data_IF_574209397090
#
_entry.id   IF_574209397090
#
_cell.length_a   1.000
_cell.length_b   1.000
_cell.length_c   1.000
_cell.angle_alpha   90.00
_cell.angle_beta   90.00
_cell.angle_gamma   90.00
#
_symmetry.space_group_name_H-M   'P 1'
#
loop_
_entity.id
_entity.type
_entity.pdbx_description
1 polymer ?
#
# COMPACT_ATOMS: atom_id res chain seq x y z
N UNK A 1 2.19 51.15 -24.10
CA UNK A 1 3.25 50.72 -23.52
C UNK A 1 3.16 49.49 -22.18
N UNK A 2 3.11 48.40 -22.49
CA UNK A 2 2.76 47.50 -21.21
C UNK A 2 3.80 47.77 -20.15
N UNK A 3 3.31 47.94 -18.58
CA UNK A 3 3.89 48.02 -17.33
C UNK A 3 5.20 47.18 -17.35
N UNK A 4 5.70 48.09 -16.12
CA UNK A 4 7.16 46.83 -15.62
C UNK A 4 6.75 45.87 -15.11
N UNK A 5 5.52 46.19 -14.41
CA UNK A 5 5.02 44.70 -13.89
C UNK A 5 4.06 43.89 -14.32
N UNK A 6 3.98 44.39 -15.66
CA UNK A 6 3.12 43.15 -16.82
C UNK A 6 4.02 42.75 -17.62
N UNK A 7 5.65 43.16 -17.48
CA UNK A 7 6.54 42.23 -17.81
C UNK A 7 6.81 41.52 -16.94
N UNK A 8 7.11 41.95 -15.77
CA UNK A 8 7.72 41.11 -14.52
C UNK A 8 7.00 39.99 -14.56
N UNK A 9 5.51 40.15 -14.46
CA UNK A 9 4.63 39.08 -14.18
C UNK A 9 4.55 37.89 -15.52
N UNK A 10 4.49 38.67 -16.68
CA UNK A 10 5.12 37.61 -17.86
C UNK A 10 6.19 36.89 -17.42
N UNK A 11 7.22 37.28 -17.25
CA UNK A 11 8.62 36.66 -16.68
C UNK A 11 8.54 35.74 -16.20
N UNK A 12 7.70 35.70 -14.67
CA UNK A 12 7.46 34.79 -13.68
C UNK A 12 5.65 34.11 -13.79
N UNK A 13 5.33 33.94 -15.04
CA UNK A 13 4.36 33.36 -15.32
C UNK A 13 4.23 31.99 -15.21
N UNK A 14 3.67 31.18 -13.35
CA UNK A 14 3.95 30.26 -13.28
C UNK A 14 3.29 29.33 -14.29
N UNK A 15 4.17 28.02 -14.52
CA UNK A 15 3.75 26.69 -15.44
C UNK A 15 2.14 26.75 -14.88
N UNK A 16 1.24 26.60 -15.87
CA UNK A 16 -0.26 26.16 -15.70
C UNK A 16 0.37 24.40 -15.56
N UNK A 17 -0.12 23.70 -14.24
CA UNK A 17 0.06 22.13 -13.94
C UNK A 17 -0.75 21.58 -14.90
N UNK A 18 -0.03 20.90 -15.53
CA UNK A 18 -0.91 19.70 -15.73
C UNK A 18 -2.06 19.16 -14.72
N UNK A 19 -3.39 18.76 -15.49
CA UNK A 19 -4.61 18.12 -14.94
C UNK A 19 -4.47 17.27 -13.25
N UNK A 20 -4.79 17.81 -12.59
CA UNK A 20 -4.89 17.24 -11.08
C UNK A 20 -5.25 15.21 -11.17
N UNK A 21 -4.97 14.24 -10.42
CA UNK A 21 -5.82 13.22 -10.60
C UNK A 21 -4.24 12.25 -10.63
N UNK A 22 -4.88 11.04 -10.70
CA UNK A 22 -4.43 9.51 -10.91
C UNK A 22 -4.21 9.27 -12.58
N UNK A 23 -2.68 9.09 -12.82
CA UNK A 23 -1.89 8.00 -13.37
C UNK A 23 -1.43 7.44 -13.22
N UNK A 24 -1.62 5.90 -14.29
CA UNK A 24 -1.13 4.34 -13.70
C UNK A 24 -0.56 4.41 -15.12
N UNK A 25 0.70 3.32 -14.94
CA UNK A 25 0.69 2.14 -15.30
C UNK A 25 1.00 0.72 -15.33
N UNK A 26 0.97 -0.14 -15.96
CA UNK A 26 1.48 -1.70 -15.70
C UNK A 26 2.11 -2.11 -16.56
N UNK A 27 2.86 -3.03 -16.25
CA UNK A 27 3.89 -3.40 -17.14
C UNK A 27 3.04 -4.71 -18.14
N UNK A 28 3.17 -4.79 -18.97
CA UNK A 28 2.21 -5.92 -19.92
C UNK A 28 3.04 -7.01 -19.58
N UNK A 29 1.69 -7.93 -19.57
CA UNK A 29 2.47 -9.59 -18.59
C UNK A 29 3.81 -10.88 -19.40
N UNK A 30 3.65 -10.21 -20.50
CA UNK A 30 4.76 -10.60 -21.21
C UNK A 30 6.45 -9.99 -21.00
N UNK A 31 6.29 -8.88 -20.08
CA UNK A 31 7.49 -8.16 -20.02
C UNK A 31 8.35 -9.22 -19.07
N UNK A 32 9.73 -8.59 -19.34
CA UNK A 32 10.61 -9.24 -18.11
C UNK A 32 10.65 -9.05 -17.29
N UNK A 33 9.73 -7.57 -16.44
CA UNK A 33 9.73 -7.54 -15.21
C UNK A 33 8.34 -6.83 -15.44
N UNK A 34 7.59 -7.40 -13.81
CA UNK A 34 6.50 -7.08 -13.58
C UNK A 34 6.48 -5.51 -12.66
N UNK A 35 5.91 -4.93 -13.43
CA UNK A 35 5.46 -3.50 -12.09
C UNK A 35 4.50 -2.54 -12.19
N UNK A 36 4.26 -1.68 -11.33
CA UNK A 36 3.26 -0.43 -11.68
C UNK A 36 3.85 0.76 -11.30
N UNK A 37 3.56 1.59 -11.66
CA UNK A 37 3.78 3.18 -11.69
C UNK A 37 2.27 3.86 -10.90
N UNK A 38 1.90 4.45 -9.91
CA UNK A 38 0.68 5.38 -10.21
C UNK A 38 1.59 6.71 -9.78
N UNK A 39 1.01 7.63 -10.67
CA UNK A 39 1.28 9.17 -10.38
C UNK A 39 -0.10 9.87 -10.06
N UNK A 40 0.42 10.27 -8.67
CA UNK A 40 -0.58 11.42 -8.66
C UNK A 40 -0.45 12.52 -8.51
N UNK A 41 -1.22 13.61 -9.58
CA UNK A 41 -0.68 15.07 -9.50
C UNK A 41 -1.70 15.91 -8.57
N UNK A 42 -1.19 16.68 -8.07
CA UNK A 42 -1.85 17.35 -7.05
C UNK A 42 -2.15 19.02 -8.29
N UNK A 43 -3.20 19.41 -7.25
CA UNK A 43 -3.19 20.78 -7.76
C UNK A 43 -2.42 21.43 -8.54
N UNK A 44 -1.45 21.85 -7.53
CA UNK A 44 -0.57 22.19 -7.33
C UNK A 44 0.58 22.77 -8.63
N UNK A 45 0.48 21.15 -9.14
CA UNK A 45 1.75 20.96 -9.67
C UNK A 45 2.85 19.94 -9.30
N UNK A 46 2.69 19.49 -8.24
CA UNK A 46 3.50 18.44 -7.21
C UNK A 46 2.49 17.42 -7.58
N UNK A 47 3.84 16.22 -7.75
CA UNK A 47 3.39 15.29 -7.78
C UNK A 47 3.87 13.93 -6.50
N UNK A 48 3.45 12.96 -6.76
CA UNK A 48 3.38 11.64 -5.71
C UNK A 48 3.33 10.51 -6.64
N UNK A 49 4.38 9.88 -7.28
CA UNK A 49 5.09 8.49 -7.82
C UNK A 49 5.12 7.39 -6.36
N UNK A 50 4.33 6.78 -6.66
CA UNK A 50 4.12 5.28 -5.99
C UNK A 50 5.22 4.16 -7.50
N UNK A 51 5.78 3.40 -7.06
CA UNK A 51 6.32 2.33 -7.88
C UNK A 51 5.93 0.95 -6.78
N UNK A 52 5.40 0.14 -7.49
CA UNK A 52 4.90 -1.43 -6.67
C UNK A 52 4.13 -1.04 -5.28
N UNK A 53 3.35 -0.17 -5.04
CA UNK A 53 3.00 0.47 -3.30
C UNK A 53 3.72 0.02 -2.61
N UNK A 54 5.10 0.47 -3.08
CA UNK A 54 5.93 0.44 -2.29
C UNK A 54 7.00 1.79 -1.55
N UNK A 55 7.26 2.13 -3.26
CA UNK A 55 8.33 3.15 -2.16
C UNK A 55 7.44 4.39 -3.13
N UNK A 56 7.88 5.47 -2.24
CA UNK A 56 7.06 6.92 -2.40
C UNK A 56 7.83 7.90 -2.64
N UNK A 57 7.80 8.90 -4.02
CA UNK A 57 8.45 9.94 -4.40
C UNK A 57 7.44 11.01 -4.37
N UNK A 58 8.06 11.81 -3.60
CA UNK A 58 7.61 13.11 -3.71
C UNK A 58 8.30 13.66 -4.76
N UNK A 59 7.60 14.33 -5.68
CA UNK A 59 7.92 15.17 -6.90
C UNK A 59 7.65 17.01 -6.75
N UNK A 60 8.80 17.59 -7.01
CA UNK A 60 8.26 18.44 -7.43
C UNK A 60 7.44 18.83 -9.29
N UNK A 61 6.90 20.52 -9.38
CA UNK A 61 6.49 20.48 -10.40
C UNK A 61 6.71 19.58 -11.77
N UNK A 62 8.64 20.06 -11.80
CA UNK A 62 9.08 19.89 -13.11
C UNK A 62 9.08 18.30 -13.41
N UNK A 63 9.47 17.83 -11.77
CA UNK A 63 9.90 15.92 -11.75
C UNK A 63 8.29 15.39 -11.80
N UNK A 64 7.50 15.91 -11.72
CA UNK A 64 5.84 15.69 -11.42
C UNK A 64 5.74 15.34 -13.32
N UNK A 65 6.01 16.32 -13.82
CA UNK A 65 5.61 16.13 -15.51
C UNK A 65 6.39 15.19 -16.11
N UNK A 66 7.59 15.24 -15.88
CA UNK A 66 8.74 13.89 -16.28
C UNK A 66 7.73 12.69 -15.83
N UNK A 67 7.79 12.11 -14.32
CA UNK A 67 7.02 11.46 -14.10
C UNK A 67 5.19 11.27 -14.96
N UNK A 68 4.79 12.26 -15.22
CA UNK A 68 3.30 12.12 -16.32
C UNK A 68 3.95 11.61 -17.37
N UNK A 69 4.70 11.86 -17.82
CA UNK A 69 5.45 11.17 -19.39
C UNK A 69 5.68 9.96 -19.96
N UNK A 70 6.63 9.92 -18.55
CA UNK A 70 7.05 8.22 -18.14
C UNK A 70 5.70 7.52 -17.90
N UNK A 71 4.93 7.52 -16.62
CA UNK A 71 3.45 6.67 -16.51
C UNK A 71 2.97 6.58 -18.08
N UNK A 72 2.93 7.55 -19.08
CA UNK A 72 1.85 7.58 -19.88
C UNK A 72 2.98 7.02 -21.74
N UNK A 73 4.07 6.65 -21.02
CA UNK A 73 5.08 5.88 -22.31
C UNK A 73 5.05 6.98 -23.04
N UNK A 74 5.33 8.29 -22.95
CA UNK A 74 5.55 9.24 -24.45
C UNK A 74 6.85 9.11 -24.51
N UNK A 75 7.09 9.04 -26.17
CA UNK A 75 8.48 9.12 -26.90
C UNK A 75 9.52 9.88 -25.65
N UNK A 76 10.75 9.65 -25.76
CA UNK A 76 11.58 10.42 -25.03
C UNK A 76 12.13 12.13 -25.27
N UNK A 77 11.65 11.79 -26.69
CA UNK A 77 12.11 13.36 -27.72
C UNK A 77 10.32 13.74 -27.09
N UNK A 78 9.28 13.37 -27.49
CA UNK A 78 8.20 14.41 -27.37
C UNK A 78 7.85 14.78 -25.69
N UNK A 79 8.38 14.14 -24.77
CA UNK A 79 8.57 14.49 -23.54
C UNK A 79 9.68 15.82 -23.15
N UNK A 80 10.27 15.56 -23.82
CA UNK A 80 11.39 16.28 -23.61
C UNK A 80 11.40 18.13 -24.55
N UNK A 81 10.57 17.79 -25.86
CA UNK A 81 10.01 18.75 -26.00
C UNK A 81 8.95 19.56 -25.00
N UNK A 82 7.80 18.71 -25.21
CA UNK A 82 7.04 19.63 -23.98
C UNK A 82 7.21 20.31 -22.89
N UNK A 83 8.15 19.60 -22.12
CA UNK A 83 8.68 20.00 -20.76
C UNK A 83 9.54 21.53 -21.65
N UNK A 84 10.67 21.11 -22.29
CA UNK A 84 11.16 22.28 -23.04
C UNK A 84 10.55 23.44 -23.09
N UNK A 85 9.33 23.53 -23.75
CA UNK A 85 8.55 24.51 -24.18
C UNK A 85 7.41 25.33 -22.42
N UNK A 86 7.18 24.15 -22.18
CA UNK A 86 6.54 25.10 -20.80
C UNK A 86 7.25 25.10 -20.02
N UNK A 87 8.60 25.09 -19.62
CA UNK A 87 9.25 25.43 -18.67
C UNK A 87 10.68 26.76 -19.17
N UNK A 88 10.63 26.82 -20.66
CA UNK A 88 11.39 27.67 -21.41
C UNK A 88 12.96 27.36 -20.68
N UNK A 89 13.55 25.92 -20.86
CA UNK A 89 14.87 25.21 -20.84
C UNK A 89 14.84 24.69 -22.24
N UNK A 90 16.34 24.67 -22.48
CA UNK A 90 16.85 24.35 -23.67
C UNK A 90 16.02 23.11 -23.44
N UNK A 91 16.11 22.46 -25.23
CA UNK A 91 15.66 20.97 -25.46
C UNK A 91 16.76 19.99 -25.07
N UNK A 92 17.54 20.27 -25.35
CA UNK A 92 18.95 19.44 -24.44
C UNK A 92 19.03 19.48 -23.01
N UNK A 93 18.74 20.55 -22.05
CA UNK A 93 18.62 20.22 -20.75
C UNK A 93 17.31 19.54 -20.43
N UNK A 94 16.21 19.49 -21.29
CA UNK A 94 15.17 19.13 -20.73
C UNK A 94 14.92 17.66 -21.31
N UNK A 95 15.79 16.99 -22.12
CA UNK A 95 16.06 15.79 -22.70
C UNK A 95 17.30 15.17 -21.69
N UNK A 96 18.36 15.65 -21.08
CA UNK A 96 18.90 14.65 -20.16
C UNK A 96 18.02 14.51 -18.73
N UNK A 97 17.66 15.88 -18.23
CA UNK A 97 16.91 15.51 -17.26
C UNK A 97 15.96 14.80 -16.86
N UNK A 98 15.02 14.88 -18.32
CA UNK A 98 14.12 13.46 -18.28
C UNK A 98 15.02 11.85 -18.38
N UNK A 99 16.08 11.78 -19.51
CA UNK A 99 16.59 10.45 -19.13
C UNK A 99 16.81 10.02 -17.78
N UNK A 100 17.38 10.97 -17.21
CA UNK A 100 18.06 10.95 -15.61
C UNK A 100 17.32 10.59 -14.71
N UNK A 101 15.87 11.27 -14.81
CA UNK A 101 14.95 10.87 -13.70
C UNK A 101 14.25 9.41 -14.22
N UNK A 102 14.38 9.07 -15.72
CA UNK A 102 14.04 7.77 -15.87
C UNK A 102 14.78 6.89 -15.74
N UNK A 103 15.94 7.06 -15.89
CA UNK A 103 17.16 6.01 -15.11
C UNK A 103 16.78 5.54 -13.82
N UNK A 104 16.61 6.92 -13.18
CA UNK A 104 16.68 6.56 -11.42
C UNK A 104 15.26 5.95 -11.00
N UNK A 105 13.69 6.00 -12.00
CA UNK A 105 13.24 5.44 -11.33
C UNK A 105 13.40 3.68 -12.00
N UNK A 106 13.66 3.61 -13.12
CA UNK A 106 14.88 2.42 -13.38
C UNK A 106 15.56 1.71 -12.14
N UNK A 107 16.53 2.70 -11.72
CA UNK A 107 17.17 2.23 -10.98
C UNK A 107 16.39 1.48 -9.33
N UNK A 108 15.03 2.35 -9.11
CA UNK A 108 13.94 2.13 -8.21
C UNK A 108 13.32 0.98 -8.14
N UNK A 109 13.16 0.31 -9.49
CA UNK A 109 12.84 -0.83 -9.97
C UNK A 109 13.33 -1.96 -9.61
N UNK A 110 14.64 -1.93 -9.95
CA UNK A 110 15.71 -2.93 -9.64
C UNK A 110 16.21 -3.42 -8.33
N UNK A 111 16.54 -2.19 -7.19
CA UNK A 111 16.47 -2.29 -6.00
C UNK A 111 15.92 -1.57 -5.26
N UNK A 112 14.85 -2.06 -4.67
CA UNK A 112 13.86 -1.16 -3.91
C UNK A 112 13.98 -0.54 -2.49
N UNK A 113 15.33 -1.35 -2.21
CA UNK A 113 15.93 -0.32 -0.75
C UNK A 113 16.58 0.48 -1.07
N UNK A 114 17.12 1.14 -2.21
CA UNK A 114 17.94 1.98 -2.59
C UNK A 114 17.58 3.14 -2.39
N UNK A 115 18.24 4.02 -1.34
CA UNK A 115 18.35 4.82 -0.90
C UNK A 115 18.11 6.02 -1.66
N UNK A 116 16.93 6.56 -1.58
CA UNK A 116 17.02 8.10 -2.87
C UNK A 116 18.02 8.88 -2.89
N UNK A 117 19.04 8.97 -4.14
CA UNK A 117 20.06 9.91 -3.68
C UNK A 117 19.12 11.23 -4.06
N UNK A 118 20.16 12.01 -3.14
CA UNK A 118 19.67 13.54 -2.95
C UNK A 118 19.78 14.74 -4.46
N UNK A 119 20.05 14.05 -5.35
CA UNK A 119 20.04 14.09 -6.97
C UNK A 119 18.80 15.07 -7.28
N UNK A 120 18.04 14.97 -6.87
CA UNK A 120 16.79 15.45 -7.70
C UNK A 120 15.70 16.69 -6.24
N UNK A 121 16.09 16.76 -5.46
CA UNK A 121 16.17 18.05 -4.57
C UNK A 121 14.73 17.44 -3.73
N UNK A 122 15.32 15.93 -3.86
CA UNK A 122 14.02 15.09 -2.88
C UNK A 122 14.79 14.67 -1.35
N UNK A 123 14.87 16.09 -0.52
CA UNK A 123 14.66 15.71 0.71
C UNK A 123 14.20 14.68 1.20
N UNK A 124 15.23 13.17 2.46
CA UNK A 124 14.48 12.71 2.96
C UNK A 124 13.28 13.22 3.74
N UNK A 125 11.76 12.88 3.56
CA UNK A 125 10.67 13.15 3.51
C UNK A 125 10.27 11.98 4.15
N UNK A 126 9.46 11.34 5.55
CA UNK A 126 8.92 10.73 5.61
C UNK A 126 7.44 10.81 4.63
N UNK A 127 7.73 9.41 3.73
CA UNK A 127 6.74 8.72 2.85
C UNK A 127 5.54 10.12 3.00
N UNK A 128 4.48 9.95 4.22
CA UNK A 128 3.47 10.36 4.68
C UNK A 128 3.83 12.22 4.96
N UNK A 129 4.61 12.52 5.21
CA UNK A 129 5.36 13.85 4.97
C UNK A 129 4.88 15.05 4.15
N UNK A 130 4.71 16.48 4.37
CA UNK A 130 4.10 17.14 3.45
C UNK A 130 2.47 17.26 3.42
N UNK A 131 2.21 17.84 2.17
CA UNK A 131 0.71 17.76 1.61
C UNK A 131 0.20 17.29 1.21
N UNK A 132 -0.18 15.93 1.06
CA UNK A 132 -1.04 15.19 0.44
C UNK A 132 -2.70 15.55 0.25
N UNK A 133 -3.01 14.75 -0.47
CA UNK A 133 -4.57 15.00 -0.95
C UNK A 133 -5.52 13.68 -0.73
N UNK A 134 -4.58 12.37 -0.40
CA UNK A 134 -5.23 11.35 0.44
C UNK A 134 -4.12 10.31 0.67
N UNK A 135 -4.35 9.19 1.40
CA UNK A 135 -3.64 8.47 1.67
C UNK A 135 -2.88 7.51 0.25
N UNK A 136 -1.78 6.63 0.71
CA UNK A 136 -1.43 5.84 -0.36
C UNK A 136 -2.53 4.41 -0.21
N UNK A 137 -2.46 4.15 0.83
CA UNK A 137 -3.24 2.94 0.87
C UNK A 137 -4.82 2.91 1.90
N UNK A 138 -6.06 1.81 1.40
CA UNK A 138 -6.54 1.87 2.14
C UNK A 138 -7.02 0.19 2.45
N UNK A 139 -7.14 0.03 4.03
CA UNK A 139 -7.16 -0.88 4.52
C UNK A 139 -8.93 -1.42 4.62
N UNK A 140 -9.18 -2.42 3.80
CA UNK A 140 -10.74 -2.29 3.80
C UNK A 140 -11.32 -3.57 4.56
N UNK A 141 -11.52 -4.05 5.91
CA UNK A 141 -12.67 -4.86 6.54
C UNK A 141 -13.48 -5.26 6.04
N UNK A 142 -13.55 -6.03 4.73
CA UNK A 142 -14.71 -6.29 4.33
C UNK A 142 -16.10 -6.93 5.02
N UNK A 143 -15.08 -8.11 6.59
CA UNK A 143 -15.95 -8.72 7.27
C UNK A 143 -15.78 -8.78 8.59
N UNK A 144 -16.23 -9.13 9.81
CA UNK A 144 -15.95 -9.00 10.86
C UNK A 144 -16.04 -10.94 11.55
N UNK A 145 -16.37 -11.52 10.39
CA UNK A 145 -16.90 -13.02 10.35
C UNK A 145 -14.91 -13.90 10.18
N UNK A 146 -15.31 -14.98 11.41
CA UNK A 146 -13.91 -15.97 11.10
C UNK A 146 -14.20 -17.06 10.92
N UNK A 147 -13.28 -18.07 10.25
CA UNK A 147 -13.38 -19.29 9.85
C UNK A 147 -14.06 -20.43 11.39
N UNK A 148 -13.14 -20.20 12.65
CA UNK A 148 -13.41 -20.46 13.80
C UNK A 148 -14.57 -19.01 14.77
N UNK A 149 -15.66 -19.34 14.49
CA UNK A 149 -16.60 -18.55 15.39
C UNK A 149 -16.27 -19.16 16.99
N UNK A 150 -14.85 -18.55 17.78
CA UNK A 150 -15.10 -18.81 18.97
C UNK A 150 -16.54 -17.64 19.49
N UNK A 151 -16.82 -18.58 20.40
CA UNK A 151 -17.86 -17.90 20.73
C UNK A 151 -17.47 -17.07 22.44
N UNK A 152 -17.80 -15.56 21.84
CA UNK A 152 -17.53 -14.52 22.42
C UNK A 152 -16.84 -13.20 21.61
N UNK A 153 -16.83 -13.57 20.31
CA UNK A 153 -16.59 -12.27 19.34
C UNK A 153 -17.84 -11.39 19.86
N UNK A 154 -17.64 -10.33 19.81
CA UNK A 154 -19.16 -9.30 19.16
C UNK A 154 -19.33 -9.77 18.18
N UNK A 155 -20.23 -10.42 17.87
CA UNK A 155 -21.05 -10.70 16.27
C UNK A 155 -21.22 -8.95 16.06
N UNK A 156 -20.63 -8.98 14.75
CA UNK A 156 -20.75 -7.30 14.67
C UNK A 156 -22.38 -7.17 14.23
N UNK A 157 -22.49 -6.44 15.18
CA UNK A 157 -23.91 -5.75 15.58
C UNK A 157 -23.79 -4.79 13.52
N UNK A 158 -23.03 -5.11 12.88
CA UNK A 158 -22.92 -4.33 11.95
C UNK A 158 -23.32 -5.01 10.59
N UNK A 159 -24.60 -4.48 9.86
CA UNK A 159 -25.02 -4.21 8.62
C UNK A 159 -23.58 -4.87 7.18
N UNK A 160 -23.27 -5.37 7.02
CA UNK A 160 -21.90 -5.26 5.91
C UNK A 160 -22.72 -4.84 4.74
N UNK A 161 -21.55 -3.99 4.00
CA UNK A 161 -21.88 -3.83 3.07
C UNK A 161 -21.85 -4.70 1.41
N UNK A 162 -22.73 -4.51 0.39
CA UNK A 162 -23.24 -5.13 -0.21
C UNK A 162 -21.81 -5.03 -1.29
N UNK A 163 -21.66 -6.14 -1.93
CA UNK A 163 -20.50 -5.81 -3.41
C UNK A 163 -20.83 -4.58 -3.76
N UNK A 164 -22.04 -4.14 -4.49
CA UNK A 164 -22.32 -2.77 -5.12
C UNK A 164 -21.99 -1.78 -4.51
N UNK A 165 -21.65 -1.88 -2.59
CA UNK A 165 -21.10 -0.67 -1.92
C UNK A 165 -20.29 -0.66 -2.15
N UNK A 166 -19.24 -1.76 -1.88
CA UNK A 166 -17.85 -2.03 -1.53
C UNK A 166 -17.26 -1.45 -3.44
N UNK A 167 -17.87 -2.01 -4.17
CA UNK A 167 -16.97 -1.18 -5.63
C UNK A 167 -17.48 0.50 -5.49
N UNK A 168 -18.17 1.19 -5.21
CA UNK A 168 -18.67 2.29 -5.29
C UNK A 168 -17.31 2.86 -4.13
N UNK A 169 -17.17 2.37 -3.11
CA UNK A 169 -15.97 2.40 -2.11
C UNK A 169 -14.50 2.51 -2.95
N UNK A 170 -13.93 1.65 -3.53
CA UNK A 170 -13.31 1.21 -4.76
C UNK A 170 -13.27 2.83 -5.70
N UNK A 171 -14.26 3.17 -6.26
CA UNK A 171 -14.60 3.85 -6.96
C UNK A 171 -14.28 5.44 -6.54
N UNK A 172 -14.45 5.26 -5.28
CA UNK A 172 -14.26 6.38 -4.41
C UNK A 172 -12.96 6.63 -4.39
N UNK A 173 -12.45 5.80 -3.60
CA UNK A 173 -10.96 5.64 -3.29
C UNK A 173 -10.14 6.06 -4.39
N UNK A 174 -10.27 5.51 -5.84
CA UNK A 174 -9.26 5.65 -6.99
C UNK A 174 -9.37 6.98 -7.01
N UNK A 175 -10.95 7.65 -7.28
CA UNK A 175 -11.24 8.99 -7.66
C UNK A 175 -10.22 9.96 -6.74
N UNK A 176 -10.28 9.45 -5.39
CA UNK A 176 -9.52 10.20 -4.44
C UNK A 176 -8.04 10.47 -4.74
N UNK A 177 -7.42 9.68 -5.09
CA UNK A 177 -5.89 9.15 -5.81
C UNK A 177 -5.25 8.06 -4.69
N UNK A 178 -6.12 7.28 -4.53
CA UNK A 178 -5.56 6.33 -3.57
C UNK A 178 -5.13 4.74 -4.37
N UNK A 179 -3.74 4.48 -4.92
CA UNK A 179 -3.70 3.68 -5.64
C UNK A 179 -3.76 2.34 -5.42
N UNK A 180 -3.90 1.73 -3.66
CA UNK A 180 -3.70 0.47 -3.33
C UNK A 180 -4.47 0.16 -2.06
N UNK A 181 -5.27 -0.73 -2.09
CA UNK A 181 -6.28 -1.44 -1.55
C UNK A 181 -5.81 -3.00 -0.97
N UNK A 182 -6.06 -2.88 0.43
CA UNK A 182 -5.81 -4.31 1.32
C UNK A 182 -7.01 -4.52 1.71
N UNK A 183 -7.73 -5.72 1.16
CA UNK A 183 -8.66 -6.59 1.31
C UNK A 183 -8.96 -6.97 2.91
N UNK A 184 -9.46 -6.93 4.18
CA UNK A 184 -8.97 -7.60 5.26
C UNK A 184 -10.20 -7.48 6.32
N UNK A 185 -10.04 -8.01 7.46
CA UNK A 185 -11.24 -7.41 7.93
C UNK A 185 -11.07 -8.96 9.25
N UNK A 186 -11.70 -10.10 9.83
CA UNK A 186 -12.17 -11.35 10.28
C UNK A 186 -11.31 -11.96 9.20
N UNK A 187 -12.06 -12.81 8.36
CA UNK A 187 -11.51 -13.41 7.65
C UNK A 187 -12.02 -13.15 5.93
N UNK A 188 -11.79 -12.49 4.94
CA UNK A 188 -11.85 -11.62 3.97
C UNK A 188 -12.41 -13.23 2.94
N UNK A 189 -11.62 -14.40 2.79
CA UNK A 189 -12.05 -14.93 1.45
C UNK A 189 -13.55 -15.95 2.03
N UNK A 190 -14.23 -15.95 3.23
CA UNK A 190 -15.45 -16.10 3.79
C UNK A 190 -16.59 -15.74 2.66
N UNK A 191 -16.55 -13.95 2.25
CA UNK A 191 -17.34 -12.94 1.17
C UNK A 191 -17.20 -13.74 0.37
N UNK A 192 -18.37 -14.47 -0.66
CA UNK A 192 -18.53 -14.95 -1.88
C UNK A 192 -17.70 -14.31 -2.89
N UNK A 193 -17.91 -12.48 -2.86
CA UNK A 193 -17.81 -11.63 -4.04
C UNK A 193 -16.08 -11.09 -4.09
N UNK A 194 -15.37 -11.54 -2.82
CA UNK A 194 -13.91 -11.50 -2.69
C UNK A 194 -13.73 -11.16 -4.20
N UNK A 195 -13.26 -12.16 -5.20
CA UNK A 195 -12.94 -12.26 -6.58
C UNK A 195 -13.81 -11.13 -7.41
N UNK A 196 -14.81 -11.11 -7.47
CA UNK A 196 -15.63 -10.28 -8.35
C UNK A 196 -15.01 -8.44 -7.58
N UNK A 197 -14.81 -8.52 -6.45
CA UNK A 197 -13.89 -6.98 -5.48
C UNK A 197 -12.93 -6.55 -5.70
N UNK A 198 -11.71 -7.86 -5.85
CA UNK A 198 -10.62 -8.08 -6.84
C UNK A 198 -10.73 -7.42 -8.12
N UNK A 199 -11.48 -8.31 -8.59
CA UNK A 199 -11.49 -7.96 -10.32
C UNK A 199 -11.68 -6.64 -10.75
N UNK A 200 -12.73 -5.89 -9.69
CA UNK A 200 -12.68 -4.35 -9.86
C UNK A 200 -11.94 -3.75 -9.61
N UNK A 201 -11.46 -3.41 -7.84
CA UNK A 201 -10.02 -2.93 -7.86
C UNK A 201 -9.03 -3.23 -8.94
N UNK A 202 -8.61 -3.87 -9.67
CA UNK A 202 -7.84 -4.52 -10.81
C UNK A 202 -8.35 -3.52 -12.09
N UNK A 203 -9.32 -3.26 -12.55
CA UNK A 203 -9.70 -2.70 -13.64
C UNK A 203 -9.69 -1.12 -13.45
N UNK A 204 -9.91 -0.40 -12.07
CA UNK A 204 -8.98 0.34 -11.89
C UNK A 204 -7.86 0.83 -12.13
N UNK A 205 -7.29 -0.04 -11.94
CA UNK A 205 -5.64 -0.39 -11.53
C UNK A 205 -5.16 0.05 -10.26
N UNK A 206 -5.88 -0.69 -9.40
CA UNK A 206 -5.21 -0.37 -8.18
C UNK A 206 -4.30 -1.73 -7.61
N UNK A 207 -2.84 -1.46 -6.86
CA UNK A 207 -2.49 -2.40 -6.23
C UNK A 207 -3.57 -3.20 -4.91
N UNK A 208 -3.70 -4.60 -5.50
CA UNK A 208 -4.80 -5.46 -4.39
C UNK A 208 -4.08 -6.34 -3.70
N UNK A 209 -3.76 -6.07 -2.52
CA UNK A 209 -3.34 -7.23 -1.20
C UNK A 209 -4.65 -7.67 -0.53
N UNK A 210 -4.00 -9.06 0.49
CA UNK A 210 -5.41 -9.72 0.76
C UNK A 210 -4.85 -10.10 2.55
N UNK A 211 -5.22 -9.79 3.47
CA UNK A 211 -4.75 -10.84 4.42
C UNK A 211 -5.93 -11.60 5.18
N UNK A 212 -5.72 -12.62 5.19
CA UNK A 212 -5.64 -13.42 5.38
C UNK A 212 -5.27 -14.85 6.34
N UNK A 213 -6.00 -15.79 6.50
CA UNK A 213 -5.53 -17.24 7.59
C UNK A 213 -4.70 -17.96 6.39
N UNK A 214 -4.96 -17.44 5.42
CA UNK A 214 -4.64 -18.98 3.91
C UNK A 214 -5.33 -19.47 3.92
N UNK A 215 -6.13 -20.34 4.49
CA UNK A 215 -6.72 -21.83 4.78
C UNK A 215 -7.32 -21.86 3.06
N UNK A 216 -8.13 -20.91 2.94
CA UNK A 216 -8.84 -21.10 1.69
C UNK A 216 -7.77 -20.92 0.39
N UNK A 217 -6.66 -20.88 0.66
CA UNK A 217 -5.85 -20.31 -0.90
C UNK A 217 -5.24 -21.34 -0.85
N UNK A 218 -4.97 -22.46 0.06
CA UNK A 218 -4.84 -24.14 -0.24
C UNK A 218 -5.35 -24.31 -1.56
N UNK A 219 -6.43 -24.30 -1.55
CA UNK A 219 -7.18 -24.59 -3.01
C UNK A 219 -6.74 -23.82 -4.06
N UNK A 220 -6.36 -24.54 -4.93
CA UNK A 220 -5.56 -24.16 -6.73
C UNK A 220 -6.38 -23.10 -7.28
N UNK A 221 -7.67 -23.77 -7.32
CA UNK A 221 -8.39 -23.57 -8.25
C UNK A 221 -8.59 -22.23 -7.45
N UNK A 222 -8.91 -22.20 -6.56
CA UNK A 222 -9.54 -20.63 -5.78
C UNK A 222 -8.32 -19.56 -5.86
N UNK A 223 -7.37 -19.81 -5.62
CA UNK A 223 -5.88 -19.38 -5.78
C UNK A 223 -5.88 -18.76 -7.21
N UNK A 224 -5.92 -19.57 -8.07
CA UNK A 224 -5.88 -19.02 -9.66
C UNK A 224 -6.93 -18.14 -9.74
N UNK A 225 -8.11 -18.15 -9.36
CA UNK A 225 -9.25 -17.31 -9.67
C UNK A 225 -8.92 -15.90 -9.04
N UNK A 226 -9.02 -15.70 -7.54
CA UNK A 226 -7.28 -14.78 -6.90
C UNK A 226 -6.82 -13.91 -8.08
N UNK A 227 -5.74 -14.89 -8.50
CA UNK A 227 -4.88 -14.67 -9.63
C UNK A 227 -5.65 -13.63 -10.24
N UNK A 228 -6.50 -14.57 -11.13
CA UNK A 228 -6.66 -13.48 -12.50
C UNK A 228 -8.01 -12.52 -11.92
N UNK A 229 -7.99 -12.76 -11.00
CA UNK A 229 -8.76 -11.65 -10.87
C UNK A 229 -7.86 -10.18 -10.52
N UNK A 230 -6.93 -10.22 -10.30
CA UNK A 230 -5.22 -9.36 -9.65
C UNK A 230 -4.97 -9.23 -8.25
N UNK A 231 -5.09 -10.47 -7.39
CA UNK A 231 -4.42 -10.19 -6.65
C UNK A 231 -2.91 -10.29 -6.68
N UNK A 232 -2.26 -9.26 -6.25
CA UNK A 232 -0.89 -8.64 -6.66
C UNK A 232 0.15 -9.35 -5.20
N UNK A 233 -0.62 -9.21 -3.86
CA UNK A 233 0.30 -9.75 -3.06
C UNK A 233 -0.85 -10.04 -2.01
N UNK A 234 -0.01 -11.01 -1.00
CA UNK A 234 -0.82 -12.07 0.32
C UNK A 234 -0.02 -11.74 1.95
N UNK A 235 -0.64 -11.24 2.88
CA UNK A 235 -0.44 -11.66 3.96
C UNK A 235 -0.68 -12.53 4.64
N UNK A 236 -0.15 -13.60 4.88
CA UNK A 236 -0.62 -14.50 5.57
C UNK A 236 -0.42 -14.78 7.36
N UNK A 237 -1.46 -14.81 8.29
CA UNK A 237 -1.21 -15.02 9.56
C UNK A 237 -0.86 -15.86 9.82
N UNK A 238 0.15 -16.18 10.49
CA UNK A 238 0.92 -17.48 10.77
C UNK A 238 0.07 -17.53 12.25
N UNK A 239 -0.30 -18.64 12.40
CA UNK A 239 -1.04 -19.36 14.06
C UNK A 239 0.13 -20.59 14.07
N UNK A 240 1.45 -20.70 14.69
CA UNK A 240 2.32 -21.41 15.17
C UNK A 240 2.14 -22.84 15.80
N UNK A 241 0.85 -22.93 16.27
CA UNK A 241 0.18 -24.14 17.23
C UNK A 241 -0.49 -24.82 16.11
N UNK A 242 -0.67 -24.61 14.65
CA UNK A 242 -1.73 -24.79 13.96
C UNK A 242 -0.84 -25.64 12.72
N UNK A 243 -0.75 -27.06 12.77
CA UNK A 243 0.15 -27.41 11.45
C UNK A 243 -1.04 -27.14 10.15
N UNK A 244 -2.41 -26.67 10.30
CA UNK A 244 -2.32 -26.37 8.82
C UNK A 244 -1.99 -24.97 8.32
N UNK A 245 -1.72 -23.90 9.75
CA UNK A 245 -1.39 -23.10 9.25
C UNK A 245 0.12 -22.85 8.31
N UNK A 246 1.16 -24.04 8.92
CA UNK A 246 2.16 -23.91 8.47
C UNK A 246 2.02 -24.74 6.88
N UNK A 247 1.02 -25.72 6.70
CA UNK A 247 0.76 -26.73 5.63
C UNK A 247 0.10 -25.44 4.33
N UNK A 248 -0.29 -24.40 5.21
CA UNK A 248 -1.00 -23.26 4.13
C UNK A 248 -0.11 -22.89 3.24
N UNK A 249 0.87 -21.84 4.48
CA UNK A 249 2.31 -21.30 3.36
C UNK A 249 2.89 -22.46 2.55
N UNK A 250 3.36 -23.60 2.99
CA UNK A 250 3.33 -24.43 2.05
C UNK A 250 3.24 -24.16 1.03
N UNK A 251 1.96 -24.39 0.71
CA UNK A 251 1.30 -24.93 -0.15
C UNK A 251 0.66 -23.85 -1.16
N UNK A 252 0.76 -22.89 -0.54
CA UNK A 252 1.04 -21.37 -1.23
C UNK A 252 1.92 -21.34 -1.97
N UNK A 253 3.26 -21.50 -1.23
CA UNK A 253 4.53 -20.95 -2.20
C UNK A 253 4.55 -22.37 -2.76
N UNK A 254 4.07 -23.41 -3.42
CA UNK A 254 4.29 -24.51 -4.27
C UNK A 254 3.53 -23.75 -5.16
N UNK A 255 2.23 -23.93 -5.20
CA UNK A 255 1.25 -22.97 -6.24
C UNK A 255 1.49 -22.01 -6.83
N UNK A 256 2.23 -20.84 -5.99
CA UNK A 256 2.83 -19.74 -6.78
C UNK A 256 3.86 -20.26 -7.90
N UNK A 257 5.05 -21.17 -7.71
CA UNK A 257 5.70 -20.99 -8.40
C UNK A 257 5.12 -22.19 -9.14
N UNK A 258 4.49 -23.53 -9.42
CA UNK A 258 3.44 -24.15 -10.11
C UNK A 258 2.86 -23.51 -11.28
N UNK A 259 2.11 -22.42 -10.88
CA UNK A 259 1.26 -21.47 -11.89
C UNK A 259 2.50 -20.40 -12.11
N UNK A 260 3.69 -19.84 -11.90
CA UNK A 260 4.32 -19.12 -13.02
C UNK A 260 3.74 -17.47 -11.98
N UNK A 261 3.39 -17.59 -10.43
CA UNK A 261 1.97 -16.11 -10.24
C UNK A 261 2.98 -15.09 -10.16
N UNK A 262 2.84 -14.24 -10.35
CA UNK A 262 4.31 -12.68 -9.69
C UNK A 262 2.72 -12.48 -8.44
N UNK A 263 2.93 -13.20 -7.24
CA UNK A 263 2.27 -12.96 -6.09
C UNK A 263 3.35 -12.59 -5.05
N UNK A 264 3.41 -11.83 -4.39
CA UNK A 264 4.09 -11.47 -3.39
C UNK A 264 3.49 -11.98 -1.82
N UNK A 265 4.30 -13.20 -1.65
CA UNK A 265 3.32 -13.57 -0.52
C UNK A 265 4.40 -12.87 0.93
N UNK A 266 3.51 -12.73 1.76
CA UNK A 266 4.45 -11.94 2.80
C UNK A 266 3.79 -13.31 4.54
N UNK A 267 4.50 -13.56 5.25
CA UNK A 267 4.33 -14.52 6.63
C UNK A 267 3.72 -13.01 7.90
N UNK A 268 3.02 -13.35 7.85
CA UNK A 268 2.31 -12.38 9.42
C UNK A 268 3.11 -13.55 10.94
N UNK A 269 4.10 -13.18 11.30
CA UNK A 269 4.28 -13.83 12.72
C UNK A 269 4.12 -12.45 13.96
N UNK A 270 3.06 -12.69 14.68
CA UNK A 270 2.84 -12.17 16.11
C UNK A 270 4.00 -12.88 17.44
N UNK A 271 4.56 -12.20 17.63
CA UNK A 271 5.51 -12.99 19.32
C UNK A 271 4.23 -12.51 20.29
N UNK A 272 4.03 -13.58 21.06
CA UNK A 272 3.34 -13.77 22.48
C UNK A 272 4.00 -14.05 23.65
N UNK A 273 3.50 -13.92 24.67
CA UNK A 273 4.56 -14.48 25.77
C UNK A 273 4.86 -16.44 25.47
N UNK A 274 4.20 -17.10 25.20
CA UNK A 274 4.23 -18.51 24.65
C UNK A 274 4.81 -18.89 23.86
N UNK A 275 5.03 -17.95 22.91
CA UNK A 275 5.90 -18.71 21.72
C UNK A 275 7.41 -17.54 21.56
N UNK A 276 7.33 -16.75 22.39
CA UNK A 276 8.84 -16.12 22.53
C UNK A 276 9.84 -16.95 22.65
N UNK A 277 10.05 -17.75 23.63
CA UNK A 277 11.06 -19.03 23.75
C UNK A 277 11.45 -19.77 22.64
N UNK A 278 10.60 -19.36 21.66
CA UNK A 278 10.47 -19.97 20.26
C UNK A 278 10.85 -19.50 19.16
N UNK A 279 10.85 -18.03 19.02
CA UNK A 279 10.86 -17.10 18.04
C UNK A 279 11.68 -17.68 16.88
N UNK A 280 13.23 -17.92 17.41
CA UNK A 280 14.42 -18.21 16.50
C UNK A 280 13.57 -19.31 15.73
N UNK A 281 13.30 -20.67 16.03
CA UNK A 281 12.94 -21.95 15.29
C UNK A 281 12.01 -21.31 14.85
N UNK A 282 10.90 -20.66 14.75
CA UNK A 282 9.83 -20.23 14.11
C UNK A 282 9.87 -19.58 13.31
N UNK A 283 11.52 -18.53 12.83
CA UNK A 283 11.92 -17.77 11.77
C UNK A 283 12.25 -19.30 11.12
N UNK A 284 13.31 -19.81 11.82
CA UNK A 284 13.86 -20.99 10.75
C UNK A 284 13.30 -21.91 10.03
N UNK A 285 11.80 -22.00 10.85
CA UNK A 285 11.05 -22.87 10.03
C UNK A 285 9.86 -22.09 8.87
N UNK A 286 9.92 -20.38 9.09
CA UNK A 286 9.60 -19.73 7.93
C UNK A 286 10.21 -20.18 6.86
N UNK A 287 11.37 -20.02 7.16
CA UNK A 287 12.40 -19.56 6.20
C UNK A 287 12.64 -21.02 5.14
N UNK A 288 12.39 -22.08 5.92
CA UNK A 288 12.10 -23.53 5.44
C UNK A 288 10.85 -23.59 4.32
N UNK A 289 9.43 -22.48 4.43
CA UNK A 289 8.79 -22.53 3.59
C UNK A 289 8.52 -21.97 2.01
N UNK A 290 9.92 -21.71 2.34
CA UNK A 290 10.37 -21.21 0.97
C UNK A 290 9.54 -19.29 0.54
N UNK A 291 8.93 -19.07 1.83
CA UNK A 291 8.60 -17.44 2.09
C UNK A 291 10.03 -16.84 1.76
N UNK A 292 9.99 -15.44 1.37
CA UNK A 292 11.18 -14.90 1.20
C UNK A 292 11.06 -13.77 2.24
N UNK A 293 9.42 -13.29 2.85
CA UNK A 293 9.15 -11.92 3.44
C UNK A 293 8.32 -12.19 4.51
N UNK A 294 8.61 -11.62 5.56
CA UNK A 294 8.03 -11.79 6.76
C UNK A 294 7.91 -10.15 7.49
N UNK A 295 6.28 -10.47 8.12
CA UNK A 295 6.10 -8.85 9.06
C UNK A 295 5.85 -9.73 10.38
N UNK A 296 6.69 -8.82 11.49
CA UNK A 296 6.56 -9.30 13.14
C UNK A 296 6.13 -8.52 13.64
N UNK A 297 5.48 -8.40 14.29
CA UNK A 297 4.45 -7.65 15.49
C UNK A 297 4.39 -8.49 17.35
N UNK A 298 4.59 -7.80 18.19
CA UNK A 298 4.72 -8.63 18.99
C UNK A 298 2.87 -8.15 20.46
N UNK A 299 2.69 -9.13 20.78
CA UNK A 299 1.63 -8.93 21.44
C UNK A 299 1.40 -8.19 22.39
N UNK A 300 2.49 -7.43 23.33
CA UNK A 300 2.04 -6.61 24.12
C UNK A 300 3.95 -5.76 24.36
N UNK A 301 4.04 -5.07 24.98
CA UNK A 301 5.29 -3.90 24.55
C UNK A 301 6.08 -4.70 25.27
N UNK A 302 6.09 -5.08 26.53
CA UNK A 302 7.19 -6.01 27.59
C UNK A 302 7.81 -7.02 26.24
N UNK A 303 7.70 -7.79 25.26
CA UNK A 303 7.83 -8.12 24.27
C UNK A 303 8.85 -7.56 23.42
N UNK A 304 9.30 -5.85 23.33
CA UNK A 304 9.94 -5.43 22.77
C UNK A 304 11.40 -5.99 22.05
N UNK A 305 11.72 -6.23 23.04
CA UNK A 305 13.62 -6.75 22.94
C UNK A 305 13.75 -7.85 22.45
N UNK A 306 12.50 -8.52 22.96
CA UNK A 306 12.55 -10.36 21.62
C UNK A 306 12.07 -9.75 20.16
N UNK A 307 11.07 -9.31 20.20
CA UNK A 307 10.84 -8.95 18.83
C UNK A 307 12.00 -7.96 17.78
N UNK A 308 12.94 -7.07 18.28
CA UNK A 308 14.20 -6.48 18.20
C UNK A 308 15.04 -7.56 17.77
N UNK A 309 15.31 -8.90 18.74
CA UNK A 309 16.52 -9.77 18.32
C UNK A 309 15.46 -10.76 17.53
N UNK A 310 14.17 -10.68 17.63
CA UNK A 310 14.04 -12.02 16.02
C UNK A 310 13.85 -11.24 14.72
N UNK A 311 14.00 -9.81 14.69
CA UNK A 311 13.72 -8.99 13.19
C UNK A 311 15.61 -9.28 12.91
N UNK A 312 16.40 -9.15 13.95
CA UNK A 312 17.46 -8.82 13.33
C UNK A 312 18.17 -10.55 12.93
N UNK A 313 17.00 -12.00 13.78
CA UNK A 313 17.66 -13.13 13.28
C UNK A 313 16.84 -12.71 11.94
N UNK A 314 15.84 -12.68 11.51
CA UNK A 314 14.85 -13.04 10.48
C UNK A 314 16.14 -12.61 9.23
N UNK A 315 16.69 -11.15 9.44
CA UNK A 315 17.80 -10.43 8.43
C UNK A 315 18.84 -11.87 8.33
N UNK A 316 19.54 -12.40 9.43
CA UNK A 316 19.99 -13.38 9.20
C UNK A 316 20.15 -14.58 8.80
N UNK A 317 18.70 -14.75 8.39
CA UNK A 317 17.91 -16.05 7.71
C UNK A 317 17.61 -15.01 6.21
N UNK A 318 18.45 -14.26 5.77
CA UNK A 318 17.58 -13.62 4.46
C UNK A 318 15.83 -13.36 4.03
N UNK A 319 15.17 -13.17 5.58
CA UNK A 319 14.20 -12.81 5.10
C UNK A 319 14.12 -12.24 5.22
N UNK A 320 13.25 -11.33 4.23
CA UNK A 320 12.80 -9.88 3.75
C UNK A 320 12.02 -9.18 5.29
N UNK A 321 12.10 -8.00 5.66
CA UNK A 321 11.34 -7.68 6.80
C UNK A 321 10.50 -6.73 6.32
N UNK A 322 9.29 -6.87 6.11
CA UNK A 322 7.73 -5.92 5.81
C UNK A 322 7.51 -5.17 6.97
N UNK A 323 7.45 -4.07 6.79
CA UNK A 323 6.83 -2.88 7.28
C UNK A 323 5.59 -2.12 7.38
N UNK A 324 4.58 -1.92 7.96
CA UNK A 324 3.47 -0.89 7.80
C UNK A 324 2.19 -1.58 6.87
N UNK A 325 2.04 -3.09 7.62
CA UNK A 325 1.32 -3.56 6.64
C UNK A 325 0.67 -3.62 7.68
N UNK A 326 -0.80 -4.03 7.23
CA UNK A 326 -2.33 -4.07 7.91
C UNK A 326 -1.77 -5.49 8.86
N UNK A 327 -2.03 -5.28 10.17
CA UNK A 327 -1.80 -6.92 11.25
C UNK A 327 -3.37 -7.36 11.85
N UNK A 328 -3.89 -7.95 11.47
CA UNK A 328 -5.13 -8.13 12.43
C UNK A 328 -4.79 -8.26 13.68
N UNK A 329 -5.74 -7.30 13.98
CA UNK A 329 -6.31 -7.23 15.59
C UNK A 329 -7.33 -8.42 15.47
N UNK A 330 -7.35 -9.17 16.46
CA UNK A 330 -8.51 -10.44 17.18
C UNK A 330 -8.11 -10.53 18.48
N UNK A 331 -9.00 -10.69 19.57
CA UNK A 331 -8.42 -11.18 20.57
C UNK A 331 -7.91 -12.80 20.70
N UNK A 332 -7.87 -13.44 19.15
CA UNK A 332 -6.74 -15.07 19.06
C UNK A 332 -5.20 -14.07 18.92
N UNK A 333 -5.37 -13.20 18.08
CA UNK A 333 -3.86 -12.18 17.30
C UNK A 333 -3.85 -10.84 18.51
N UNK A 334 -3.65 -10.43 19.53
CA UNK A 334 -3.96 -9.08 20.19
C UNK A 334 -2.19 -8.92 19.87
N UNK A 335 -2.03 -7.45 18.87
CA UNK A 335 -1.20 -7.07 18.50
C UNK A 335 -0.90 -5.54 19.44
N UNK A 336 0.25 -5.63 20.16
CA UNK A 336 0.37 -4.72 21.19
C UNK A 336 0.83 -3.31 19.64
N UNK A 337 -0.28 -2.17 19.94
CA UNK A 337 0.24 -1.14 19.29
C UNK A 337 1.80 -0.88 19.20
N UNK A 338 2.83 -1.04 18.92
CA UNK A 338 4.18 -0.71 19.04
C UNK A 338 4.41 0.58 19.59
N UNK A 339 4.30 1.30 20.07
CA UNK A 339 4.36 2.73 20.81
C UNK A 339 3.52 2.26 22.30
N UNK A 340 4.84 2.46 23.08
CA UNK A 340 4.89 2.38 24.25
C UNK A 340 3.73 3.93 24.73
N UNK A 341 3.61 5.04 24.45
CA UNK A 341 3.15 5.99 24.18
C UNK A 341 2.02 6.13 23.47
N UNK A 342 0.49 6.76 23.49
CA UNK A 342 -1.46 6.39 23.28
C UNK A 342 -0.80 7.14 21.65
N UNK A 343 0.68 7.10 21.34
CA UNK A 343 0.69 7.70 19.82
C UNK A 343 0.40 6.62 19.00
N UNK A 344 -0.30 6.77 17.36
CA UNK A 344 -0.71 5.86 16.51
C UNK A 344 0.97 5.65 15.85
N UNK A 345 0.59 4.59 15.16
CA UNK A 345 2.05 3.99 14.20
C UNK A 345 2.12 5.16 13.32
N UNK A 346 3.40 5.31 13.33
CA UNK A 346 3.93 6.08 12.26
C UNK A 346 3.37 6.17 10.58
N UNK A 347 2.58 7.40 10.22
CA UNK A 347 1.47 7.30 8.89
C UNK A 347 0.11 6.75 9.49
N UNK A 348 -0.48 5.86 10.40
CA UNK A 348 -1.75 6.00 10.61
C UNK A 348 -2.83 7.36 10.50
N UNK A 349 -3.69 7.06 9.36
CA UNK A 349 -4.35 8.25 9.55
C UNK A 349 -3.79 9.37 8.57
N UNK A 350 -2.68 9.24 7.85
CA UNK A 350 -1.64 9.88 6.82
C UNK A 350 -1.07 8.67 5.59
N UNK A 351 -0.42 8.03 6.22
CA UNK A 351 0.06 7.14 5.05
C UNK A 351 -1.46 6.30 4.49
N UNK A 352 -1.81 5.42 5.36
CA UNK A 352 -3.18 4.31 5.03
C UNK A 352 -4.58 5.06 6.13
N UNK A 353 -5.62 4.47 5.94
CA UNK A 353 -7.08 4.23 6.55
C UNK A 353 -7.78 2.88 7.00
N UNK A 354 -8.13 3.07 7.46
CA UNK A 354 -9.19 1.55 7.48
C UNK A 354 -10.68 2.26 7.42
N UNK A 355 -11.22 1.02 6.84
CA UNK A 355 -12.54 1.40 6.23
C UNK A 355 -13.34 -0.27 6.98
N UNK A 356 -14.31 0.09 7.63
CA UNK A 356 -14.79 -0.83 8.41
C UNK A 356 -16.48 -1.42 7.71
N UNK A 357 -16.53 -2.89 7.94
CA UNK A 357 -17.74 -3.13 7.06
C UNK A 357 -19.19 -2.66 7.07
N UNK A 358 -18.98 -1.57 7.45
CA UNK A 358 -20.24 -0.82 7.22
C UNK A 358 -19.90 0.47 6.79
N UNK A 359 -18.69 0.76 6.25
CA UNK A 359 -17.98 1.95 5.65
C UNK A 359 -17.51 3.04 6.35
N UNK A 360 -17.77 3.06 7.91
CA UNK A 360 -17.22 4.44 8.03
C UNK A 360 -15.33 4.28 8.78
N UNK A 361 -14.88 5.28 8.22
CA UNK A 361 -13.54 5.26 8.01
C UNK A 361 -12.84 5.63 9.37
N UNK A 362 -11.59 4.85 9.77
CA UNK A 362 -11.12 5.17 11.00
C UNK A 362 -9.38 5.77 10.45
N UNK A 363 -8.61 6.18 11.51
CA UNK A 363 -7.30 6.44 11.36
C UNK A 363 -6.46 5.30 11.15
N UNK A 364 -6.89 4.18 11.49
CA UNK A 364 -6.16 2.61 11.42
C UNK A 364 -6.98 1.62 12.22
N UNK A 365 -6.83 0.43 12.15
CA UNK A 365 -7.86 -0.81 13.05
C UNK A 365 -7.43 -0.70 14.48
N UNK A 366 -8.08 -0.60 15.32
CA UNK A 366 -7.94 -1.03 16.61
C UNK A 366 -8.95 0.66 17.45
N UNK A 367 -8.62 1.56 16.45
CA UNK A 367 -8.88 3.12 17.06
C UNK A 367 -10.25 3.45 17.17
N UNK A 368 -10.80 4.30 18.06
CA UNK A 368 -12.51 4.22 18.00
C UNK A 368 -12.97 5.62 17.05
N UNK A 369 -12.12 6.33 16.97
CA UNK A 369 -12.15 8.05 15.91
C UNK A 369 -12.82 7.19 14.39
N UNK A 370 -13.94 7.44 14.43
CA UNK A 370 -14.72 7.49 13.28
C UNK A 370 -14.42 8.96 12.71
N UNK A 371 -13.83 9.13 11.75
CA UNK A 371 -13.49 9.98 10.54
C UNK A 371 -14.69 10.49 9.82
N UNK A 372 -15.40 9.84 9.17
CA UNK A 372 -16.64 10.04 8.76
C UNK A 372 -16.76 8.40 7.92
N UNK A 373 -18.13 8.72 6.94
CA UNK A 373 -18.42 7.10 6.27
C UNK A 373 -18.23 7.63 4.85
N UNK A 374 -17.27 6.31 4.22
CA UNK A 374 -16.94 6.35 2.50
C UNK A 374 -17.95 6.44 1.78
N UNK A 375 -19.02 5.75 2.26
CA UNK A 375 -20.28 6.18 1.43
C UNK A 375 -20.82 7.24 1.19
N UNK A 376 -20.98 7.70 2.60
CA UNK A 376 -22.23 8.68 2.73
C UNK A 376 -21.56 10.04 2.28
N UNK A 377 -20.30 10.41 3.00
CA UNK A 377 -19.82 11.57 3.11
C UNK A 377 -18.98 12.35 1.68
N UNK A 378 -18.48 13.13 1.36
CA UNK A 378 -17.33 13.38 0.46
C UNK A 378 -16.05 12.87 1.06
N UNK A 379 -15.14 12.43 -0.04
CA UNK A 379 -13.57 12.39 0.48
C UNK A 379 -13.14 13.75 1.40
N UNK A 380 -13.17 14.88 0.84
CA UNK A 380 -12.64 15.97 1.78
C UNK A 380 -12.77 16.22 2.65
N UNK A 381 -14.24 15.88 3.12
CA UNK A 381 -14.68 15.80 4.28
C UNK A 381 -13.90 14.66 5.69
N UNK A 382 -13.97 13.62 4.95
CA UNK A 382 -13.20 12.82 6.14
C UNK A 382 -11.57 13.25 5.48
N UNK A 383 -11.21 13.33 4.67
CA UNK A 383 -9.75 13.94 4.46
C UNK A 383 -9.50 14.77 5.56
N UNK A 384 -9.95 15.98 5.31
CA UNK A 384 -10.18 17.03 6.35
C UNK A 384 -9.78 16.62 7.96
N UNK A 385 -10.69 15.56 8.36
CA UNK A 385 -10.65 14.88 9.88
C UNK A 385 -9.25 14.08 10.00
N UNK A 386 -8.31 13.87 9.59
CA UNK A 386 -7.33 13.26 9.56
C UNK A 386 -6.09 14.33 9.90
N UNK A 387 -6.33 15.67 10.05
CA UNK A 387 -5.55 17.06 10.22
C UNK A 387 -6.18 17.37 11.49
N UNK A 388 -6.95 17.11 11.85
CA UNK A 388 -7.97 17.35 13.52
C UNK A 388 -6.87 16.91 14.57
N UNK A 389 -6.36 17.27 15.35
CA UNK A 389 -5.77 16.54 16.69
C UNK A 389 -7.00 15.74 17.61
N UNK A 390 -6.69 14.31 18.33
CA UNK A 390 -7.38 13.44 18.59
C UNK A 390 -7.89 15.24 19.69
N UNK A 391 -9.72 14.66 19.90
CA UNK A 391 -9.26 15.79 20.75
C UNK A 391 -9.65 15.16 22.89
N UNK A 392 -8.79 15.86 23.48
CA UNK A 392 -8.40 15.45 24.67
C UNK A 392 -9.65 15.88 25.35
#
# INVERSE_FOLDING_TARGET
>A
MASLRELISRWFSKVEPLPAGMYSFKAPRDASKQYRLHLRLEPDGRGVLLINAATVLHLNPTAAEYAYHLVQKAPREEAARQVSRRYRVSYEIAMQDYVEFSEFVESLLEVPDLEPISSFETGRQQPYSGRISAPYRLDCALTYRQLESCAGSPGSVFKELTTAEWKSILDKAWAAGIPHVILTGGEPTLRPDLVELLDHAEQLGMVTGLLTDGQRLGDSAYLDALLQAGLDHTVIVLEPQRDESWETLISLTYWKEALEADLHIVAHLTITPDNAPQAGALLEGLAGTGVHAVSLSASNPSLASVLSAAREHAAVLGLTLVWDLPVPYTDLNPIAIETADESPAPGAGRAWLYVQPNGDVLPAEGRDRVLGNILRDPWEAIWVQTNRPPHL
#
